data_IF_039542452981
#
_entry.id   IF_039542452981
#
_cell.length_a   1.000
_cell.length_b   1.000
_cell.length_c   1.000
_cell.angle_alpha   90.00
_cell.angle_beta   90.00
_cell.angle_gamma   90.00
#
_symmetry.space_group_name_H-M   'P 1'
#
loop_
_entity.id
_entity.type
_entity.pdbx_description
1 polymer ?
#
# COMPACT_ATOMS: atom_id res chain seq x y z
N UNK A 1 -21.92 85.27 -13.11
CA UNK A 1 -22.18 84.20 -12.08
C UNK A 1 -22.69 82.89 -12.90
N UNK A 2 -22.89 82.69 -14.18
CA UNK A 2 -23.29 81.97 -14.92
C UNK A 2 -22.31 81.53 -16.42
N UNK A 3 -21.37 80.56 -16.10
CA UNK A 3 -20.71 79.74 -16.82
C UNK A 3 -19.36 78.59 -16.06
N UNK A 4 -20.08 77.56 -15.34
CA UNK A 4 -18.81 76.78 -15.15
C UNK A 4 -19.49 75.92 -14.85
N UNK A 5 -20.51 74.80 -15.40
CA UNK A 5 -20.96 73.63 -15.48
C UNK A 5 -21.25 72.56 -16.17
N UNK A 6 -21.06 73.04 -17.46
CA UNK A 6 -20.91 72.09 -18.87
C UNK A 6 -20.21 71.17 -19.81
N UNK A 7 -18.79 71.21 -18.20
CA UNK A 7 -17.99 70.38 -18.69
C UNK A 7 -17.80 68.89 -18.00
N UNK A 8 -18.80 68.29 -17.58
CA UNK A 8 -18.99 67.44 -17.07
C UNK A 8 -19.80 65.93 -17.57
N UNK A 9 -19.73 66.00 -18.49
CA UNK A 9 -20.50 65.39 -19.69
C UNK A 9 -19.98 64.81 -20.52
N UNK A 10 -18.91 63.93 -20.58
CA UNK A 10 -18.66 63.07 -21.61
C UNK A 10 -17.25 62.05 -20.73
N UNK A 11 -17.82 61.09 -19.41
CA UNK A 11 -16.82 60.21 -19.26
C UNK A 11 -17.71 58.82 -19.70
N UNK A 12 -17.16 58.36 -20.57
CA UNK A 12 -17.96 57.27 -21.12
C UNK A 12 -17.83 56.04 -20.13
N UNK A 13 -18.86 55.30 -19.95
CA UNK A 13 -19.26 54.16 -18.99
C UNK A 13 -18.91 53.31 -19.43
N UNK A 14 -17.24 52.71 -19.10
CA UNK A 14 -16.26 51.93 -19.07
C UNK A 14 -17.09 50.97 -18.34
N UNK A 15 -17.22 49.96 -19.12
CA UNK A 15 -17.99 48.77 -19.05
C UNK A 15 -17.30 47.79 -17.84
N UNK A 16 -17.35 47.98 -16.50
CA UNK A 16 -17.17 47.23 -15.75
C UNK A 16 -16.87 45.53 -15.97
N UNK A 17 -17.58 45.18 -16.73
CA UNK A 17 -17.18 44.04 -17.01
C UNK A 17 -16.33 43.50 -18.00
N UNK A 18 -15.53 44.55 -18.67
CA UNK A 18 -14.25 44.39 -19.26
C UNK A 18 -13.30 44.27 -18.81
N UNK A 19 -13.36 45.14 -17.41
CA UNK A 19 -11.88 45.34 -16.74
C UNK A 19 -12.06 43.94 -15.55
N UNK A 20 -13.04 43.64 -15.31
CA UNK A 20 -13.10 42.71 -13.74
C UNK A 20 -12.82 41.13 -15.36
N UNK A 21 -13.13 40.89 -16.38
CA UNK A 21 -12.75 40.06 -17.18
C UNK A 21 -11.45 39.90 -17.29
N UNK A 22 -10.35 40.69 -17.71
CA UNK A 22 -9.11 41.03 -17.65
C UNK A 22 -8.18 40.49 -16.20
N UNK A 23 -8.83 41.37 -15.76
CA UNK A 23 -7.94 40.65 -14.33
C UNK A 23 -8.30 39.59 -14.05
N UNK A 24 -9.82 38.93 -14.18
CA UNK A 24 -9.81 37.21 -13.65
C UNK A 24 -8.61 36.39 -14.35
N UNK A 25 -8.79 36.80 -15.91
CA UNK A 25 -7.92 36.05 -16.88
C UNK A 25 -5.78 36.56 -16.84
N UNK A 26 -5.65 37.68 -15.65
CA UNK A 26 -4.41 38.18 -15.09
C UNK A 26 -4.37 37.37 -14.08
N UNK A 27 -4.92 36.93 -12.90
CA UNK A 27 -4.72 35.94 -11.62
C UNK A 27 -4.76 34.56 -12.59
N UNK A 28 -5.59 33.97 -13.29
CA UNK A 28 -5.51 32.88 -13.89
C UNK A 28 -4.11 32.37 -14.55
N UNK A 29 -3.58 33.69 -15.81
CA UNK A 29 -2.38 33.36 -15.90
C UNK A 29 -1.49 33.54 -14.81
N UNK A 30 -1.12 34.28 -13.90
CA UNK A 30 -0.32 33.91 -12.87
C UNK A 30 -0.18 32.59 -12.00
N UNK A 31 -1.09 31.99 -11.74
CA UNK A 31 -1.61 31.12 -11.17
C UNK A 31 -0.96 29.67 -12.19
N UNK A 32 -0.87 29.93 -13.24
CA UNK A 32 -0.76 28.74 -14.24
C UNK A 32 0.50 28.60 -14.47
N UNK A 33 0.91 30.40 -14.45
CA UNK A 33 2.48 30.01 -14.36
C UNK A 33 3.51 29.79 -12.89
N UNK A 34 2.62 30.14 -11.65
CA UNK A 34 3.28 29.70 -10.59
C UNK A 34 3.17 28.14 -10.55
N UNK A 35 2.16 27.76 -10.76
CA UNK A 35 2.33 26.56 -10.77
C UNK A 35 3.30 25.84 -12.06
N UNK A 36 3.58 26.10 -13.14
CA UNK A 36 5.03 25.79 -14.19
C UNK A 36 6.07 25.95 -13.48
N UNK A 37 6.21 26.99 -12.79
CA UNK A 37 7.09 27.59 -11.91
C UNK A 37 7.69 26.55 -11.03
N UNK A 38 7.06 26.72 -10.10
CA UNK A 38 6.53 25.26 -9.08
C UNK A 38 7.04 23.74 -9.37
N UNK A 39 6.68 23.09 -10.81
CA UNK A 39 6.64 22.13 -11.13
C UNK A 39 8.68 21.94 -12.04
N UNK A 40 8.96 22.88 -12.85
CA UNK A 40 10.01 23.45 -12.94
C UNK A 40 10.91 23.16 -11.66
N UNK A 41 10.70 23.68 -10.49
CA UNK A 41 11.76 23.59 -9.30
C UNK A 41 11.67 22.40 -9.02
N UNK A 42 10.20 21.42 -8.56
CA UNK A 42 10.17 20.07 -8.16
C UNK A 42 11.19 19.67 -9.23
N UNK A 43 11.27 19.31 -10.33
CA UNK A 43 12.06 18.56 -11.43
C UNK A 43 13.42 19.07 -11.41
N UNK A 44 13.76 20.13 -11.03
CA UNK A 44 14.71 20.64 -11.01
C UNK A 44 15.42 20.23 -9.74
N UNK A 45 14.93 19.92 -7.91
CA UNK A 45 15.23 19.49 -7.26
C UNK A 45 15.70 18.24 -7.35
N UNK A 46 14.41 17.18 -8.09
CA UNK A 46 14.18 15.74 -8.03
C UNK A 46 15.26 15.59 -9.00
N UNK A 47 15.79 15.64 -10.28
CA UNK A 47 17.12 16.29 -11.09
C UNK A 47 18.23 15.78 -10.21
N UNK A 48 18.27 17.05 -9.64
CA UNK A 48 19.59 17.48 -8.75
C UNK A 48 20.10 16.50 -7.31
N UNK A 49 18.51 16.13 -7.22
CA UNK A 49 18.89 14.88 -6.02
C UNK A 49 19.30 13.64 -6.61
N UNK A 50 18.60 13.38 -7.79
CA UNK A 50 19.07 11.80 -8.44
C UNK A 50 20.33 12.35 -8.89
N UNK A 51 21.14 12.73 -9.39
CA UNK A 51 22.19 13.00 -9.77
C UNK A 51 23.10 12.84 -8.73
N UNK A 52 22.84 13.86 -7.63
CA UNK A 52 23.75 13.84 -6.27
C UNK A 52 23.67 12.01 -5.38
N UNK A 53 22.48 11.57 -5.89
CA UNK A 53 22.26 10.11 -5.35
C UNK A 53 23.04 9.50 -5.95
N UNK A 54 23.06 9.54 -7.46
CA UNK A 54 23.65 8.42 -8.60
C UNK A 54 25.27 8.45 -8.27
N UNK A 55 25.66 9.94 -8.13
CA UNK A 55 27.57 9.96 -7.74
C UNK A 55 27.51 9.38 -6.62
N UNK A 56 26.72 9.32 -5.63
CA UNK A 56 26.54 8.60 -4.12
C UNK A 56 26.38 6.85 -4.17
N UNK A 57 26.13 6.63 -5.18
CA UNK A 57 25.85 5.26 -5.51
C UNK A 57 26.18 5.01 -6.27
N UNK A 58 26.84 5.17 -7.45
CA UNK A 58 28.10 5.01 -7.67
C UNK A 58 28.98 3.83 -7.18
N UNK A 59 29.21 2.81 -6.88
CA UNK A 59 29.81 1.82 -6.35
C UNK A 59 31.57 1.61 -7.01
N UNK A 60 32.10 2.85 -6.44
CA UNK A 60 33.61 2.79 -7.03
C UNK A 60 34.03 1.75 -6.08
N UNK A 61 34.55 0.74 -6.31
CA UNK A 61 35.02 -0.26 -5.94
C UNK A 61 35.93 -1.07 -4.13
N UNK A 62 35.84 0.13 -3.82
CA UNK A 62 36.85 0.10 -2.55
C UNK A 62 35.85 0.23 -1.29
N UNK A 63 35.68 -0.57 -0.18
CA UNK A 63 35.22 -0.84 0.80
C UNK A 63 34.44 0.20 1.79
N UNK A 64 34.15 1.10 1.08
CA UNK A 64 33.33 2.31 1.51
C UNK A 64 31.47 1.77 2.01
N UNK A 65 31.67 1.70 3.16
CA UNK A 65 30.36 1.24 3.03
C UNK A 65 29.11 2.64 2.64
N UNK A 66 28.22 2.00 1.88
CA UNK A 66 27.25 2.63 1.53
C UNK A 66 26.56 3.57 1.64
N UNK A 67 26.96 5.09 1.19
CA UNK A 67 26.28 6.29 1.61
C UNK A 67 25.15 6.47 2.25
N UNK A 68 24.26 6.08 1.43
CA UNK A 68 23.18 5.20 2.41
C UNK A 68 23.22 5.02 3.87
N UNK A 69 23.98 3.89 4.24
CA UNK A 69 24.29 3.35 5.32
C UNK A 69 24.88 4.30 6.18
N UNK A 70 25.82 5.12 5.92
CA UNK A 70 25.86 6.25 6.88
C UNK A 70 24.95 7.35 6.98
N UNK A 71 24.12 7.56 5.85
CA UNK A 71 23.10 8.70 6.38
C UNK A 71 21.73 8.33 7.02
N UNK A 72 21.81 6.65 6.92
CA UNK A 72 20.85 5.79 7.99
C UNK A 72 21.18 5.54 8.93
N UNK A 73 23.03 5.46 9.60
CA UNK A 73 23.61 5.66 10.92
C UNK A 73 23.47 7.26 11.12
N UNK A 74 23.37 8.67 10.24
CA UNK A 74 23.58 9.14 11.07
C UNK A 74 21.69 10.03 11.97
N UNK A 75 22.42 10.10 13.08
CA UNK A 75 21.45 10.26 14.41
C UNK A 75 20.70 11.77 13.98
N UNK A 76 20.79 12.46 12.91
CA UNK A 76 20.08 13.68 13.09
C UNK A 76 19.25 13.58 11.81
N UNK A 77 19.28 12.19 10.77
CA UNK A 77 18.81 11.86 9.59
C UNK A 77 17.17 10.75 9.93
N UNK A 78 17.91 10.30 11.02
CA UNK A 78 17.11 9.31 11.50
C UNK A 78 16.14 10.11 12.62
N UNK A 79 16.69 11.38 13.30
CA UNK A 79 15.61 11.82 13.88
C UNK A 79 14.84 12.54 13.07
N UNK A 80 15.22 13.01 11.71
CA UNK A 80 14.48 13.99 10.58
C UNK A 80 13.11 12.65 10.55
N UNK A 81 13.83 11.87 9.49
CA UNK A 81 12.79 10.65 9.36
C UNK A 81 11.80 10.30 10.79
N UNK A 82 12.26 10.05 11.71
CA UNK A 82 11.55 9.33 13.10
C UNK A 82 10.61 10.93 13.85
N UNK A 83 10.89 11.83 13.40
CA UNK A 83 10.15 12.63 13.82
C UNK A 83 9.48 13.26 12.48
N UNK A 84 10.01 12.94 11.31
CA UNK A 84 8.32 13.35 9.84
C UNK A 84 7.02 11.95 10.23
N UNK A 85 7.96 10.77 10.36
CA UNK A 85 6.90 9.65 11.22
C UNK A 85 6.43 10.19 11.98
N UNK A 86 6.81 10.37 13.09
CA UNK A 86 6.00 10.89 14.13
C UNK A 86 5.19 12.16 14.22
N UNK A 87 5.77 13.48 13.81
CA UNK A 87 4.62 14.46 13.32
C UNK A 87 3.98 13.64 12.36
N UNK A 88 2.71 13.59 12.72
CA UNK A 88 1.43 13.28 11.95
C UNK A 88 1.38 14.34 10.73
N UNK A 89 2.00 15.34 11.07
CA UNK A 89 1.95 16.30 9.88
C UNK A 89 2.72 16.33 8.45
N UNK A 90 3.64 15.50 8.37
CA UNK A 90 4.36 15.07 7.39
C UNK A 90 3.41 13.47 6.33
N UNK A 91 3.05 12.85 7.09
CA UNK A 91 2.35 11.82 7.15
C UNK A 91 0.95 12.04 6.26
N UNK A 92 0.05 13.49 6.86
CA UNK A 92 -0.66 14.02 6.75
C UNK A 92 -0.76 14.58 5.51
N UNK A 93 0.51 15.27 5.20
CA UNK A 93 0.64 16.25 3.81
C UNK A 93 1.03 15.34 2.96
N UNK A 94 1.61 14.23 3.22
CA UNK A 94 1.64 12.91 1.98
C UNK A 94 0.35 12.26 1.53
N UNK A 95 -0.62 12.08 2.45
CA UNK A 95 -2.02 11.54 2.58
C UNK A 95 -2.56 12.78 1.78
N UNK A 96 -3.07 13.66 1.92
CA UNK A 96 -3.32 14.84 1.08
C UNK A 96 -2.91 14.90 -0.02
N UNK A 97 -1.64 14.90 0.00
CA UNK A 97 -1.44 14.93 -1.71
C UNK A 97 -1.85 13.70 -2.09
N UNK A 98 -1.50 12.57 -1.88
CA UNK A 98 -1.65 10.97 -1.92
C UNK A 98 -3.88 11.01 -2.86
N UNK A 99 -4.31 12.03 -1.54
CA UNK A 99 -5.82 11.90 -2.19
C UNK A 99 -6.03 12.96 -3.22
N UNK A 100 -5.54 13.86 -3.48
CA UNK A 100 -5.58 14.60 -4.81
C UNK A 100 -4.90 13.84 -5.74
N UNK A 101 -4.25 13.13 -6.00
CA UNK A 101 -3.43 12.23 -7.18
C UNK A 101 -4.82 11.12 -7.56
N UNK A 102 -5.65 10.27 -6.41
CA UNK A 102 -6.12 9.20 -6.70
C UNK A 102 -7.80 9.78 -7.60
N UNK A 103 -7.49 10.27 -8.96
CA UNK A 103 -8.88 10.11 -9.46
C UNK A 103 -9.49 8.62 -10.19
N UNK A 104 -10.14 7.96 -8.89
CA UNK A 104 -10.74 6.49 -9.40
C UNK A 104 -11.89 6.90 -10.04
N UNK A 105 -12.26 6.85 -11.78
CA UNK A 105 -13.69 6.88 -12.22
C UNK A 105 -14.84 5.75 -11.85
N UNK A 106 -15.29 6.48 -10.81
CA UNK A 106 -16.16 6.04 -10.67
C UNK A 106 -17.51 6.23 -12.08
N UNK A 107 -17.78 5.24 -12.65
CA UNK A 107 -19.03 5.28 -14.17
C UNK A 107 -18.36 5.77 -15.29
N UNK A 108 -17.49 4.72 -16.00
CA UNK A 108 -17.60 4.72 -17.37
C UNK A 108 -18.24 3.23 -17.89
N UNK A 109 -19.62 3.53 -18.47
CA UNK A 109 -20.49 2.74 -18.21
C UNK A 109 -20.15 1.84 -19.82
N UNK A 110 -18.80 2.11 -20.42
CA UNK A 110 -18.41 1.51 -21.83
C UNK A 110 -16.59 2.24 -21.74
N UNK A 111 -16.48 0.85 -21.23
CA UNK A 111 -15.08 0.51 -21.34
C UNK A 111 -14.40 1.23 -22.76
N UNK A 112 -13.86 2.24 -22.58
CA UNK A 112 -12.99 2.69 -24.42
C UNK A 112 -12.35 1.75 -24.66
N UNK A 113 -11.90 0.38 -24.21
CA UNK A 113 -11.28 -0.45 -24.50
C UNK A 113 -12.58 -1.89 -25.27
N UNK A 114 -13.80 -1.81 -24.79
CA UNK A 114 -14.39 -3.14 -25.25
C UNK A 114 -14.23 -4.16 -24.19
N UNK A 115 -13.31 -4.17 -23.28
CA UNK A 115 -13.12 -5.67 -22.58
C UNK A 115 -13.70 -5.32 -21.28
N UNK A 116 -14.73 -6.72 -21.12
CA UNK A 116 -15.55 -6.32 -20.02
C UNK A 116 -14.67 -6.03 -18.50
N UNK A 117 -15.93 -5.73 -17.97
CA UNK A 117 -15.48 -5.18 -16.55
C UNK A 117 -15.51 -6.23 -15.73
N UNK A 118 -14.17 -6.88 -15.05
CA UNK A 118 -13.97 -7.84 -14.57
C UNK A 118 -14.75 -7.58 -13.04
N UNK A 119 -15.63 -9.15 -12.49
CA UNK A 119 -16.27 -8.95 -11.44
C UNK A 119 -15.75 -10.29 -10.69
N UNK A 120 -15.75 -9.80 -9.32
CA UNK A 120 -15.80 -10.81 -8.14
C UNK A 120 -16.66 -11.75 -7.91
N UNK A 121 -16.76 -12.82 -7.41
CA UNK A 121 -18.08 -13.93 -7.36
C UNK A 121 -18.92 -13.62 -6.45
N UNK A 122 -18.93 -11.89 -5.71
CA UNK A 122 -19.79 -11.65 -5.09
C UNK A 122 -20.80 -10.49 -6.25
N UNK A 123 -20.35 -10.20 -7.52
CA UNK A 123 -21.07 -9.78 -8.63
C UNK A 123 -20.25 -8.34 -8.06
N UNK A 124 -19.12 -7.94 -7.10
CA UNK A 124 -18.83 -6.59 -7.62
C UNK A 124 -17.83 -6.64 -8.72
N UNK A 125 -17.92 -4.90 -9.21
CA UNK A 125 -16.87 -4.72 -10.47
C UNK A 125 -15.83 -4.28 -9.68
N UNK A 126 -14.86 -4.58 -10.48
CA UNK A 126 -13.39 -3.93 -10.32
C UNK A 126 -13.35 -2.72 -10.55
N UNK A 127 -13.02 -1.61 -9.67
CA UNK A 127 -13.20 -0.43 -10.29
C UNK A 127 -11.84 0.48 -11.05
N UNK A 128 -12.14 0.51 -12.42
CA UNK A 128 -11.43 1.06 -13.37
C UNK A 128 -10.49 1.99 -12.73
N UNK A 129 -9.31 2.09 -12.69
CA UNK A 129 -8.33 3.68 -11.82
C UNK A 129 -7.59 3.70 -13.65
N UNK A 130 -7.83 5.17 -13.66
CA UNK A 130 -6.96 5.93 -14.32
C UNK A 130 -5.59 6.21 -13.61
N UNK A 131 -4.47 5.42 -13.91
CA UNK A 131 -3.47 5.40 -13.34
C UNK A 131 -3.21 6.69 -12.94
N UNK A 132 -3.23 7.60 -11.94
CA UNK A 132 -2.33 8.48 -11.16
C UNK A 132 -2.10 8.27 -9.55
N UNK A 133 -2.58 7.35 -9.42
CA UNK A 133 -2.03 6.75 -8.12
C UNK A 133 -0.61 6.44 -7.81
N UNK A 134 -0.24 6.88 -6.36
CA UNK A 134 1.25 6.01 -6.12
C UNK A 134 0.69 4.53 -5.32
N UNK A 135 1.62 3.88 -5.86
CA UNK A 135 1.70 2.51 -5.36
C UNK A 135 2.66 2.99 -4.15
N UNK A 136 1.83 2.38 -3.25
CA UNK A 136 2.92 2.54 -1.79
C UNK A 136 3.10 1.17 -1.29
N UNK A 137 3.37 -0.13 -2.14
CA UNK A 137 3.89 -1.41 -1.59
C UNK A 137 4.98 -1.40 -1.89
N UNK A 138 5.64 -2.06 -1.48
CA UNK A 138 7.49 -2.39 -1.60
C UNK A 138 7.54 -2.97 -2.97
N UNK A 139 8.10 -2.30 -3.91
CA UNK A 139 8.67 -2.67 -5.34
C UNK A 139 7.77 -2.37 -6.41
N UNK A 140 6.56 -1.79 -6.30
CA UNK A 140 5.26 -1.79 -6.68
C UNK A 140 4.83 -3.17 -6.97
N UNK A 141 4.73 -3.83 -6.11
CA UNK A 141 3.85 -5.25 -5.86
C UNK A 141 2.59 -5.26 -6.15
N UNK A 142 1.71 -4.46 -5.78
CA UNK A 142 0.37 -3.59 -5.76
C UNK A 142 -0.27 -3.79 -6.98
N UNK A 143 0.24 -2.85 -7.54
CA UNK A 143 0.47 -2.60 -9.23
C UNK A 143 0.19 -3.53 -9.95
N UNK A 144 1.92 -4.46 -9.71
CA UNK A 144 2.45 -5.45 -10.89
C UNK A 144 0.85 -6.55 -10.36
N UNK A 145 0.74 -7.25 -9.42
CA UNK A 145 -0.56 -7.75 -9.83
C UNK A 145 -1.85 -7.28 -9.70
N UNK A 146 -2.17 -5.70 -9.65
CA UNK A 146 -3.46 -5.13 -10.12
C UNK A 146 -3.37 -5.75 -11.70
N UNK A 147 -2.13 -5.04 -12.22
CA UNK A 147 -2.14 -5.00 -14.32
C UNK A 147 -2.36 -6.63 -14.64
N UNK A 148 -2.03 -7.80 -13.68
CA UNK A 148 -2.01 -9.44 -14.24
C UNK A 148 -3.68 -9.42 -13.40
N UNK A 149 -4.02 -9.34 -12.56
CA UNK A 149 -5.85 -9.34 -12.48
C UNK A 149 -6.50 -8.86 -13.67
N UNK A 150 -6.04 -7.37 -14.18
CA UNK A 150 -6.88 -6.80 -15.60
C UNK A 150 -6.79 -7.28 -16.72
N UNK A 151 -5.56 -8.35 -16.98
CA UNK A 151 -4.95 -9.05 -17.89
C UNK A 151 -5.51 -10.45 -18.16
N UNK A 152 -6.57 -11.03 -16.72
CA UNK A 152 -7.53 -12.24 -16.38
C UNK A 152 -8.69 -12.04 -17.87
N UNK A 153 -9.20 -13.35 -17.74
CA UNK A 153 -10.63 -12.77 -18.69
C UNK A 153 -11.69 -13.35 -17.70
N UNK A 154 -11.52 -14.04 -16.54
CA UNK A 154 -12.11 -14.19 -15.65
C UNK A 154 -11.54 -14.09 -13.73
N UNK A 155 -12.01 -13.68 -12.85
CA UNK A 155 -11.56 -13.52 -11.80
C UNK A 155 -12.53 -14.27 -10.84
N UNK A 156 -11.84 -15.68 -10.34
CA UNK A 156 -12.97 -16.74 -9.53
C UNK A 156 -12.65 -16.41 -8.33
N UNK A 157 -12.23 -15.15 -7.58
CA UNK A 157 -12.13 -15.28 -6.48
C UNK A 157 -12.56 -13.76 -5.66
N UNK A 158 -13.10 -13.55 -4.22
CA UNK A 158 -13.09 -12.59 -3.29
C UNK A 158 -12.24 -11.22 -3.87
N UNK A 159 -12.39 -10.24 -4.42
CA UNK A 159 -11.90 -9.04 -3.64
C UNK A 159 -11.44 -8.71 -2.26
N UNK A 160 -11.01 -9.73 -2.13
CA UNK A 160 -10.16 -9.40 -0.64
C UNK A 160 -8.96 -9.54 -0.18
N UNK A 161 -8.10 -8.99 0.80
CA UNK A 161 -6.62 -9.22 0.69
C UNK A 161 -6.55 -9.32 2.60
N UNK A 162 -5.81 -10.74 2.75
CA UNK A 162 -5.47 -11.09 3.80
C UNK A 162 -3.50 -9.91 3.86
N UNK A 163 -3.58 -9.49 4.80
CA UNK A 163 -2.22 -8.79 5.13
C UNK A 163 -1.78 -9.32 7.15
N UNK A 164 -0.72 -10.41 6.94
CA UNK A 164 -0.52 -10.60 7.81
C UNK A 164 1.15 -10.06 8.17
N UNK A 165 1.26 -9.36 8.93
CA UNK A 165 2.09 -8.03 9.37
C UNK A 165 2.19 -6.92 8.89
N UNK A 166 0.63 -6.05 8.72
CA UNK A 166 0.24 -5.43 8.20
C UNK A 166 0.87 -3.67 8.50
N UNK A 167 1.36 -4.04 9.84
CA UNK A 167 2.10 -2.68 10.35
C UNK A 167 1.82 -1.30 10.41
N UNK A 168 1.84 -0.23 9.82
CA UNK A 168 1.38 0.90 9.33
C UNK A 168 0.07 0.59 8.62
N UNK A 169 0.21 -0.16 7.91
CA UNK A 169 -0.60 -0.03 7.00
C UNK A 169 -1.02 0.75 6.16
N UNK A 170 0.47 1.41 5.47
CA UNK A 170 0.64 2.65 4.81
C UNK A 170 1.90 2.34 3.96
N UNK A 171 3.32 2.17 4.96
CA UNK A 171 4.07 2.81 4.21
C UNK A 171 5.13 1.22 3.42
N UNK A 172 4.88 0.55 2.57
CA UNK A 172 5.28 -0.71 1.97
C UNK A 172 4.27 -1.52 2.32
N UNK A 173 3.24 -1.06 2.58
CA UNK A 173 1.64 -1.78 2.76
C UNK A 173 1.39 -2.65 1.45
N UNK A 174 1.34 -4.12 1.65
CA UNK A 174 0.89 -4.60 0.30
C UNK A 174 -0.93 -4.50 0.10
N UNK A 175 -1.48 -3.85 1.47
CA UNK A 175 -3.34 -4.17 1.65
C UNK A 175 -3.60 -2.56 1.08
N UNK A 176 -2.55 -1.64 1.36
CA UNK A 176 -3.49 -0.15 1.53
C UNK A 176 -3.93 0.30 -0.42
N UNK A 177 -3.44 0.19 -0.98
CA UNK A 177 -3.52 -0.24 -2.42
C UNK A 177 -5.19 -0.56 -2.68
N UNK A 178 -5.24 -2.24 -2.51
CA UNK A 178 -6.53 -2.46 -2.62
C UNK A 178 -7.66 -2.34 -1.67
N UNK A 179 -7.32 -1.50 -0.58
CA UNK A 179 -8.36 -1.28 0.20
C UNK A 179 -8.77 0.47 -0.43
N UNK A 180 -8.07 0.97 -1.31
CA UNK A 180 -8.20 2.01 -1.90
C UNK A 180 -9.36 1.81 -3.23
N UNK A 181 -9.00 0.78 -3.65
CA UNK A 181 -9.24 -0.01 -4.44
C UNK A 181 -10.46 -0.33 -4.57
N UNK A 182 -10.91 -0.48 -3.39
CA UNK A 182 -12.24 -0.76 -3.02
C UNK A 182 -12.48 -2.59 -2.95
N UNK A 183 -11.56 -3.35 -2.17
CA UNK A 183 -11.70 -4.44 -2.10
C UNK A 183 -11.75 -4.36 -0.31
N UNK A 184 -12.25 -5.78 -0.02
CA UNK A 184 -12.28 -6.08 1.48
C UNK A 184 -11.10 -6.71 2.25
N UNK A 185 -10.60 -6.10 3.20
CA UNK A 185 -9.44 -6.21 4.12
C UNK A 185 -8.89 -7.19 5.61
N UNK A 186 -8.70 -8.00 5.64
CA UNK A 186 -7.83 -8.13 7.26
C UNK A 186 -6.71 -7.72 7.40
N UNK A 187 -6.48 -6.95 8.29
CA UNK A 187 -4.96 -6.43 8.61
C UNK A 187 -4.59 -6.90 10.05
N UNK A 188 -3.38 -7.59 9.85
CA UNK A 188 -3.10 -8.53 11.38
C UNK A 188 -1.59 -7.76 11.77
N UNK A 189 -2.01 -7.29 12.84
CA UNK A 189 0.01 -7.08 13.35
C UNK A 189 -0.11 -7.03 15.09
N UNK A 190 0.25 -7.64 15.79
CA UNK A 190 0.33 -7.97 17.20
C UNK A 190 0.84 -6.77 17.81
N UNK A 191 1.17 -5.59 17.73
CA UNK A 191 1.51 -4.03 18.06
C UNK A 191 0.25 -3.72 17.68
N UNK A 192 -0.32 -3.27 19.07
CA UNK A 192 -1.41 -2.31 19.16
C UNK A 192 -1.12 -1.04 18.37
N UNK A 193 -0.51 -0.58 18.78
CA UNK A 193 0.22 1.28 17.98
C UNK A 193 0.25 1.10 16.84
N UNK A 194 0.72 -0.36 16.24
CA UNK A 194 0.66 -0.15 14.55
C UNK A 194 -0.76 -0.51 13.34
N UNK A 195 -1.32 -0.98 14.28
CA UNK A 195 -2.64 -1.18 14.04
C UNK A 195 -3.60 -0.04 14.35
N UNK A 196 -3.28 0.83 15.65
CA UNK A 196 -3.99 2.20 15.66
C UNK A 196 -3.05 2.82 14.05
N UNK A 197 -1.87 2.52 14.12
CA UNK A 197 -1.33 3.90 13.14
C UNK A 197 -1.86 3.33 11.97
N UNK A 198 -2.25 2.26 11.15
CA UNK A 198 -3.09 1.67 10.33
C UNK A 198 -4.07 1.75 10.09
N UNK A 199 -5.29 2.22 11.11
CA UNK A 199 -6.54 3.02 10.80
C UNK A 199 -6.29 4.29 10.75
N UNK A 200 -6.08 4.77 10.92
CA UNK A 200 -5.55 6.11 11.00
C UNK A 200 -5.36 6.59 9.25
N UNK A 201 -4.38 5.55 8.78
CA UNK A 201 -4.29 5.79 7.44
C UNK A 201 -5.15 5.57 6.22
N UNK A 202 -5.79 4.57 7.07
CA UNK A 202 -6.60 4.01 6.15
C UNK A 202 -8.09 4.15 6.08
N UNK A 203 -8.58 4.62 7.12
CA UNK A 203 -10.15 4.60 7.36
C UNK A 203 -10.94 5.79 6.24
N UNK A 204 -9.79 6.82 5.66
CA UNK A 204 -10.74 8.19 5.04
C UNK A 204 -10.61 6.82 3.43
N UNK A 205 -10.03 6.11 3.07
CA UNK A 205 -10.05 5.01 1.99
C UNK A 205 -11.39 3.89 1.91
N UNK A 206 -11.95 3.54 3.07
CA UNK A 206 -12.15 2.71 3.33
C UNK A 206 -13.94 3.20 3.06
N UNK A 207 -14.82 2.40 1.80
CA UNK A 207 -15.91 3.06 1.30
C UNK A 207 -16.15 4.46 1.59
N UNK A 208 -15.12 4.64 0.33
CA UNK A 208 -15.08 6.16 -0.02
C UNK A 208 -16.11 6.89 -0.96
N UNK A 209 -17.05 5.90 -1.47
CA UNK A 209 -18.16 6.31 -2.31
C UNK A 209 -19.11 6.00 -1.74
N UNK A 210 -19.33 5.75 0.08
CA UNK A 210 -20.04 5.32 0.53
C UNK A 210 -21.52 4.39 -0.21
N UNK A 211 -21.00 3.45 -0.56
CA UNK A 211 -21.94 2.10 -1.36
C UNK A 211 -22.15 1.65 -0.07
N UNK A 212 -21.18 1.32 0.93
CA UNK A 212 -21.82 0.42 1.85
C UNK A 212 -21.17 -1.39 1.98
N UNK A 213 -20.39 -1.32 0.71
CA UNK A 213 -20.11 -2.89 0.51
C UNK A 213 -18.38 -3.12 0.00
N UNK A 214 -17.77 -2.36 1.84
CA UNK A 214 -16.45 -2.69 1.90
C UNK A 214 -16.65 -3.12 3.37
N UNK A 215 -15.92 -4.21 3.83
CA UNK A 215 -15.61 -4.83 4.92
C UNK A 215 -13.94 -4.51 5.26
N UNK A 216 -13.26 -3.75 6.04
CA UNK A 216 -12.12 -3.91 6.82
C UNK A 216 -12.08 -4.18 7.99
N UNK A 217 -11.06 -5.20 8.42
CA UNK A 217 -10.81 -6.03 10.17
C UNK A 217 -9.76 -5.42 9.93
N UNK A 218 -9.18 -4.90 11.49
CA UNK A 218 -7.85 -5.03 12.34
C UNK A 218 -7.79 -6.04 13.07
N UNK A 219 -6.97 -6.97 13.62
CA UNK A 219 -7.37 -7.81 14.12
C UNK A 219 -5.71 -7.89 14.95
N UNK A 220 -5.95 -7.57 15.84
CA UNK A 220 -4.83 -7.81 17.29
C UNK A 220 -4.24 -8.78 17.58
N UNK A 221 -3.34 -9.35 16.96
CA UNK A 221 -2.87 -10.79 17.13
C UNK A 221 -1.11 -10.67 16.60
N UNK A 222 -0.86 -11.83 16.68
CA UNK A 222 0.30 -12.85 16.30
C UNK A 222 -0.15 -14.13 15.69
N UNK A 223 0.13 -14.55 14.71
CA UNK A 223 -0.23 -15.74 13.78
C UNK A 223 0.79 -16.54 14.52
N UNK A 224 0.51 -17.99 14.93
CA UNK A 224 0.71 -19.01 15.73
C UNK A 224 0.21 -20.22 15.37
N UNK A 225 0.68 -21.51 15.72
CA UNK A 225 0.50 -22.99 15.45
C UNK A 225 -0.63 -23.25 16.55
N UNK A 226 -0.88 -22.72 17.80
CA UNK A 226 -1.74 -22.80 18.36
C UNK A 226 -2.52 -21.24 19.40
N UNK A 227 -3.59 -21.45 19.30
CA UNK A 227 -4.29 -20.12 20.08
C UNK A 227 -3.93 -20.01 21.33
N UNK A 228 -3.87 -18.22 21.84
CA UNK A 228 -3.83 -18.73 23.27
C UNK A 228 -2.80 -16.88 23.28
N UNK A 229 -1.47 -17.38 24.69
CA UNK A 229 -1.11 -15.74 24.77
C UNK A 229 0.41 -16.17 24.22
N UNK A 230 0.93 -15.58 23.44
CA UNK A 230 2.38 -15.42 23.53
C UNK A 230 3.04 -14.81 23.53
N UNK A 231 4.15 -14.38 23.87
CA UNK A 231 5.48 -13.91 23.91
C UNK A 231 5.97 -13.53 22.49
N UNK A 232 6.26 -11.76 22.44
CA UNK A 232 6.55 -11.25 21.13
C UNK A 232 7.33 -10.57 21.59
N UNK A 233 8.41 -10.26 21.14
CA UNK A 233 9.68 -9.62 21.29
C UNK A 233 10.08 -8.34 19.90
N UNK A 234 10.14 -7.23 20.42
CA UNK A 234 10.61 -6.57 19.14
C UNK A 234 11.55 -5.54 19.58
N UNK A 235 12.21 -4.45 18.34
CA UNK A 235 13.60 -4.02 18.97
C UNK A 235 12.81 -2.45 19.47
N UNK A 236 12.86 -1.70 20.57
CA UNK A 236 12.66 -0.42 20.53
C UNK A 236 13.11 0.36 19.69
N UNK A 237 14.38 0.16 19.49
CA UNK A 237 14.88 1.58 18.25
C UNK A 237 14.52 1.47 16.51
N UNK A 238 14.11 -0.32 16.66
CA UNK A 238 13.72 -0.01 14.95
C UNK A 238 12.13 -0.34 15.20
N UNK A 239 11.48 0.83 15.20
CA UNK A 239 9.82 0.55 15.53
C UNK A 239 9.41 -0.23 14.16
N UNK A 240 8.42 -1.10 13.93
CA UNK A 240 8.21 -2.23 12.75
C UNK A 240 9.33 -3.30 12.28
N UNK A 241 10.36 -3.18 11.95
CA UNK A 241 10.79 -3.85 11.10
C UNK A 241 12.13 -4.93 11.82
N UNK A 242 11.80 -5.01 13.18
CA UNK A 242 12.64 -6.08 13.27
C UNK A 242 11.99 -6.56 15.04
N UNK A 243 11.35 -7.58 14.35
CA UNK A 243 9.80 -8.14 15.89
C UNK A 243 9.75 -9.71 15.30
N UNK A 244 9.33 -10.41 16.16
CA UNK A 244 9.11 -11.55 16.39
C UNK A 244 8.33 -12.57 17.34
N UNK A 245 7.98 -13.73 16.99
CA UNK A 245 7.58 -14.76 18.52
C UNK A 245 8.67 -15.07 19.09
N UNK A 246 8.97 -15.17 20.40
CA UNK A 246 9.26 -15.89 21.17
C UNK A 246 10.25 -17.60 20.76
N UNK A 247 8.97 -17.79 20.22
CA UNK A 247 9.69 -19.34 19.87
C UNK A 247 9.79 -19.94 18.56
N UNK A 248 10.09 -18.41 17.10
CA UNK A 248 10.57 -18.84 16.20
C UNK A 248 11.99 -18.76 16.43
N UNK A 249 12.61 -19.36 17.55
CA UNK A 249 14.25 -19.46 17.55
C UNK A 249 15.08 -18.48 17.16
N UNK A 250 14.83 -17.22 17.42
CA UNK A 250 15.55 -16.33 16.54
C UNK A 250 16.62 -15.51 18.02
N UNK A 251 18.20 -16.23 17.98
CA UNK A 251 18.62 -16.19 19.42
C UNK A 251 19.51 -15.00 19.82
N UNK A 252 19.43 -13.84 18.81
CA UNK A 252 20.21 -12.55 18.67
C UNK A 252 18.88 -12.15 19.48
N UNK A 253 19.89 -11.93 20.79
CA UNK A 253 19.01 -10.67 21.81
C UNK A 253 19.39 -9.13 20.84
N UNK A 254 18.15 -8.48 20.40
CA UNK A 254 18.02 -7.13 19.82
C UNK A 254 18.61 -6.26 21.14
N UNK A 255 19.43 -5.79 20.82
CA UNK A 255 19.62 -4.47 21.56
C UNK A 255 18.95 -3.59 22.00
N UNK A 256 17.96 -3.45 23.09
CA UNK A 256 17.18 -3.04 23.33
C UNK A 256 15.51 -3.46 23.27
N UNK A 257 15.46 -5.13 23.39
CA UNK A 257 14.25 -5.80 23.01
C UNK A 257 13.19 -5.73 24.12
N UNK A 258 12.04 -5.48 23.87
CA UNK A 258 10.70 -5.08 25.05
C UNK A 258 10.17 -6.76 24.10
N UNK A 259 9.84 -7.39 25.35
CA UNK A 259 8.79 -8.32 25.63
C UNK A 259 7.38 -8.15 25.67
N UNK A 260 6.73 -8.12 24.93
CA UNK A 260 5.38 -8.06 25.02
C UNK A 260 4.11 -9.52 24.90
N UNK A 261 3.50 -9.82 25.94
CA UNK A 261 2.25 -10.47 25.70
C UNK A 261 0.63 -10.86 25.00
N UNK A 262 0.98 -10.94 23.62
CA UNK A 262 -0.30 -10.64 22.59
C UNK A 262 -1.23 -11.89 22.65
N UNK A 263 -1.92 -11.73 21.62
CA UNK A 263 -2.70 -12.93 21.93
C UNK A 263 -2.24 -13.63 20.55
N UNK A 264 -2.33 -14.85 20.76
CA UNK A 264 -1.60 -15.97 19.35
C UNK A 264 -3.28 -16.42 18.61
N UNK A 265 -3.43 -16.37 17.70
CA UNK A 265 -4.36 -16.95 16.38
C UNK A 265 -3.40 -17.94 15.79
N UNK A 266 -4.34 -19.12 15.41
CA UNK A 266 -4.27 -19.82 14.45
C UNK A 266 -4.90 -19.33 13.35
N UNK A 267 -4.43 -19.68 11.59
CA UNK A 267 -4.99 -19.81 10.78
C UNK A 267 -6.34 -20.03 10.76
N UNK A 268 -6.84 -20.89 11.23
CA UNK A 268 -8.28 -21.48 11.05
C UNK A 268 -9.07 -20.62 12.42
N UNK A 269 -8.75 -20.39 13.24
CA UNK A 269 -9.38 -19.07 14.22
C UNK A 269 -9.04 -17.52 13.70
N UNK A 270 -8.40 -17.20 13.04
CA UNK A 270 -8.84 -15.99 12.53
C UNK A 270 -9.39 -16.12 11.41
N UNK A 271 -9.10 -17.08 10.23
CA UNK A 271 -10.48 -16.83 9.26
C UNK A 271 -11.79 -17.12 9.37
N UNK A 272 -11.77 -17.75 10.72
CA UNK A 272 -13.54 -18.09 11.38
C UNK A 272 -13.97 -17.32 11.94
N UNK A 273 -13.22 -15.98 12.45
CA UNK A 273 -13.61 -15.18 13.30
C UNK A 273 -13.95 -13.94 12.46
N UNK A 274 -12.89 -13.64 11.03
CA UNK A 274 -12.62 -12.59 10.13
C UNK A 274 -13.43 -13.22 9.12
N UNK A 275 -14.47 -14.07 8.96
CA UNK A 275 -15.11 -14.73 7.85
C UNK A 275 -14.55 -14.64 6.55
N UNK A 276 -13.36 -15.12 6.42
CA UNK A 276 -12.31 -14.64 5.38
C UNK A 276 -12.64 -16.28 4.66
N UNK A 277 -13.18 -15.74 3.27
CA UNK A 277 -13.28 -16.95 2.46
C UNK A 277 -12.26 -17.90 1.56
N UNK A 278 -12.33 -19.14 1.44
CA UNK A 278 -11.51 -19.94 0.92
C UNK A 278 -11.14 -19.12 -0.53
N UNK A 279 -11.42 -19.08 -1.01
CA UNK A 279 -10.96 -18.09 -2.40
C UNK A 279 -11.33 -16.51 -2.56
N UNK A 280 -10.02 -16.19 -1.58
CA UNK A 280 -10.12 -14.46 -2.24
C UNK A 280 -8.76 -13.96 -2.85
N UNK A 281 -8.60 -12.90 -3.15
CA UNK A 281 -7.66 -12.46 -3.97
C UNK A 281 -6.18 -12.46 -3.82
N UNK A 282 -5.82 -11.79 -2.61
CA UNK A 282 -4.38 -11.94 -2.00
C UNK A 282 -4.13 -12.13 -0.34
N UNK A 283 -2.83 -13.02 -0.51
CA UNK A 283 -2.65 -13.73 0.78
C UNK A 283 -1.41 -12.53 0.99
N UNK A 284 -0.96 -11.38 1.98
CA UNK A 284 0.66 -11.02 1.92
C UNK A 284 0.86 -11.42 3.28
N UNK A 285 2.19 -11.88 3.58
CA UNK A 285 2.72 -12.42 4.49
C UNK A 285 3.78 -11.98 4.79
N UNK A 286 4.54 -10.84 5.59
CA UNK A 286 5.28 -10.24 5.81
C UNK A 286 5.64 -10.44 7.79
N UNK A 287 5.85 -11.92 8.08
CA UNK A 287 5.82 -12.28 9.73
C UNK A 287 7.11 -13.06 9.82
N UNK A 288 7.68 -11.94 10.44
CA UNK A 288 9.45 -12.39 11.02
C UNK A 288 9.38 -13.61 11.52
N UNK A 289 10.03 -14.86 10.93
CA UNK A 289 10.05 -15.98 11.31
C UNK A 289 9.34 -17.11 11.26
N UNK A 290 8.51 -16.42 11.34
CA UNK A 290 6.58 -17.31 11.22
C UNK A 290 6.52 -17.81 9.69
N UNK A 291 6.36 -16.93 8.79
CA UNK A 291 5.85 -16.83 7.70
C UNK A 291 5.50 -18.32 6.99
N UNK A 292 6.63 -19.40 7.15
CA UNK A 292 6.67 -20.37 5.90
C UNK A 292 5.47 -21.53 7.12
N UNK A 293 4.82 -21.37 8.34
CA UNK A 293 4.34 -22.17 8.85
C UNK A 293 3.05 -21.39 9.12
N UNK A 294 2.58 -19.92 9.20
CA UNK A 294 1.34 -19.32 8.95
C UNK A 294 1.15 -19.87 7.23
N UNK A 295 1.82 -19.64 5.57
CA UNK A 295 1.66 -20.24 4.92
C UNK A 295 1.18 -21.43 4.69
N UNK A 296 1.99 -22.50 5.22
CA UNK A 296 1.22 -23.72 5.99
C UNK A 296 -0.20 -24.36 5.94
N UNK A 297 -0.10 -23.25 7.09
CA UNK A 297 -1.29 -23.49 8.06
C UNK A 297 -2.60 -22.78 6.91
N UNK A 298 -2.64 -21.91 5.86
CA UNK A 298 -3.33 -21.79 4.84
C UNK A 298 -3.46 -22.49 4.37
N UNK A 299 -2.44 -22.95 3.50
CA UNK A 299 -2.61 -24.11 2.51
C UNK A 299 -3.58 -25.84 2.96
N UNK A 300 -2.78 -25.59 4.26
CA UNK A 300 -3.70 -27.17 4.66
C UNK A 300 -4.84 -27.23 5.38
N UNK A 301 -5.46 -25.73 5.55
CA UNK A 301 -6.91 -25.73 5.85
C UNK A 301 -7.74 -25.40 4.48
N UNK A 302 -6.70 -25.57 3.05
CA UNK A 302 -7.59 -25.45 1.71
C UNK A 302 -8.26 -24.03 1.48
N UNK A 303 -7.65 -23.35 1.83
CA UNK A 303 -7.24 -21.75 1.22
C UNK A 303 -6.62 -21.81 0.12
N UNK A 304 -7.20 -21.09 -1.30
CA UNK A 304 -6.57 -20.90 -1.81
C UNK A 304 -6.84 -19.27 -2.17
N UNK A 305 -5.70 -18.52 -1.92
CA UNK A 305 -5.48 -16.62 -2.69
C UNK A 305 -5.11 -16.88 -4.06
N UNK A 306 -5.73 -16.22 -4.65
CA UNK A 306 -5.27 -15.84 -6.03
C UNK A 306 -3.78 -15.09 -6.30
N UNK A 307 -3.49 -14.82 -5.35
CA UNK A 307 -2.21 -14.33 -5.36
C UNK A 307 -1.50 -14.75 -3.80
N UNK A 308 -0.73 -15.22 -3.96
CA UNK A 308 0.43 -15.17 -2.83
C UNK A 308 1.90 -13.77 -2.60
N UNK A 309 2.09 -13.00 -1.69
CA UNK A 309 3.11 -12.17 -1.42
C UNK A 309 3.92 -12.67 -0.16
N UNK A 310 5.13 -12.98 -0.69
CA UNK A 310 5.81 -13.60 1.12
C UNK A 310 7.76 -13.22 0.78
N UNK A 311 7.34 -12.82 2.10
CA UNK A 311 8.62 -11.75 2.27
C UNK A 311 9.93 -13.31 2.47
N UNK A 312 10.92 -13.54 1.51
CA UNK A 312 11.98 -14.36 1.36
C UNK A 312 13.07 -14.12 2.18
N UNK A 313 12.96 -13.41 3.23
CA UNK A 313 14.15 -13.07 3.63
C UNK A 313 14.37 -13.99 5.07
N UNK A 314 13.48 -14.34 5.48
CA UNK A 314 13.95 -15.67 6.47
C UNK A 314 13.24 -16.69 6.11
N UNK A 315 13.10 -17.30 4.65
CA UNK A 315 12.86 -18.82 4.23
C UNK A 315 12.60 -19.63 4.80
N UNK A 316 13.54 -20.20 5.77
CA UNK A 316 13.63 -21.33 6.20
C UNK A 316 13.92 -22.51 5.95
N UNK A 317 13.57 -22.72 4.29
CA UNK A 317 14.37 -23.82 3.64
C UNK A 317 15.00 -23.31 2.45
N UNK A 318 15.64 -24.09 1.48
CA UNK A 318 16.07 -24.16 0.13
C UNK A 318 15.10 -23.26 -0.91
N UNK A 319 15.43 -22.12 -1.80
CA UNK A 319 14.49 -21.74 -2.64
C UNK A 319 13.39 -22.61 -3.14
N UNK A 320 14.66 -23.06 -4.29
CA UNK A 320 14.45 -24.27 -4.83
C UNK A 320 13.05 -25.29 -3.94
N UNK A 321 12.67 -25.78 -3.24
CA UNK A 321 12.31 -26.26 -1.88
C UNK A 321 10.84 -25.48 -1.83
N UNK A 322 10.83 -24.32 -1.20
CA UNK A 322 9.24 -23.44 -1.08
C UNK A 322 8.87 -23.19 -2.53
N UNK A 323 9.68 -22.75 -3.88
CA UNK A 323 8.55 -22.77 -4.77
C UNK A 323 8.35 -23.98 -4.99
N UNK A 324 8.86 -25.15 -5.19
CA UNK A 324 8.28 -26.32 -5.30
C UNK A 324 7.21 -26.96 -4.56
N UNK A 325 6.83 -27.03 -3.26
CA UNK A 325 6.11 -26.52 -2.45
C UNK A 325 4.96 -26.59 -2.65
N UNK A 326 4.84 -24.72 -2.79
CA UNK A 326 4.37 -24.04 -3.87
C UNK A 326 3.79 -24.29 -5.45
N UNK A 327 4.39 -24.86 -5.39
CA UNK A 327 4.10 -25.20 -7.16
C UNK A 327 3.00 -26.75 -7.02
N UNK A 328 3.37 -27.70 -6.19
CA UNK A 328 2.38 -28.79 -5.60
C UNK A 328 1.11 -28.32 -5.14
N UNK A 329 0.85 -27.03 -4.56
CA UNK A 329 -0.21 -26.47 -4.12
C UNK A 329 -0.95 -25.62 -5.40
N UNK A 330 -0.46 -25.79 -6.87
CA UNK A 330 -1.35 -25.23 -7.96
C UNK A 330 -0.77 -23.77 -7.81
N UNK A 331 0.15 -23.22 -7.41
CA UNK A 331 0.95 -21.77 -7.38
C UNK A 331 1.99 -22.08 -8.59
N UNK A 332 1.84 -20.70 -9.30
CA UNK A 332 3.18 -20.81 -10.45
C UNK A 332 3.79 -19.14 -9.62
N UNK A 333 5.50 -19.87 -9.87
CA UNK A 333 6.02 -18.51 -9.13
C UNK A 333 6.19 -17.35 -10.44
N UNK A 334 5.73 -16.14 -9.97
CA UNK A 334 6.16 -14.88 -10.90
C UNK A 334 7.22 -14.80 -10.83
N UNK A 335 8.12 -14.31 -10.00
CA UNK A 335 9.70 -14.03 -9.70
C UNK A 335 9.14 -13.01 -8.38
N UNK A 336 10.45 -12.70 -8.25
CA UNK A 336 11.17 -11.67 -6.67
C UNK A 336 10.74 -10.50 -7.51
N UNK A 337 10.40 -9.70 -6.41
CA UNK A 337 10.24 -8.25 -6.11
C UNK A 337 10.54 -7.20 -5.16
N UNK A 338 11.29 -6.95 -5.28
CA UNK A 338 12.35 -6.60 -3.53
C UNK A 338 12.77 -7.63 -2.77
N UNK A 339 12.17 -7.76 -1.53
CA UNK A 339 12.13 -8.75 -0.79
C UNK A 339 11.06 -9.61 -0.02
N UNK A 340 10.09 -9.62 -1.87
CA UNK A 340 9.34 -10.24 -1.84
C UNK A 340 9.16 -11.58 -2.89
N UNK A 341 8.80 -12.80 -2.57
CA UNK A 341 8.14 -13.71 -3.83
C UNK A 341 6.90 -13.67 -3.88
N UNK A 342 6.57 -13.62 -5.38
CA UNK A 342 5.28 -13.39 -5.84
C UNK A 342 4.74 -14.90 -6.43
N UNK A 343 3.32 -15.14 -5.75
CA UNK A 343 3.00 -16.66 -6.72
C UNK A 343 1.16 -16.50 -7.00
N UNK A 344 1.06 -16.77 -8.11
CA UNK A 344 -0.32 -17.09 -8.46
C UNK A 344 -0.94 -18.61 -8.42
N UNK A 345 -2.11 -18.45 -8.05
CA UNK A 345 -2.99 -19.88 -8.16
C UNK A 345 -3.40 -20.11 -9.91
N UNK A 346 -2.97 -20.97 -9.96
CA UNK A 346 -3.19 -21.49 -11.38
C UNK A 346 -4.45 -22.72 -11.27
N UNK A 347 -6.45 -22.19 -11.40
CA UNK A 347 -7.47 -23.06 -10.92
C UNK A 347 -7.04 -24.20 -12.05
N UNK A 348 -7.42 -25.40 -11.47
CA UNK A 348 -7.02 -26.53 -12.53
C UNK A 348 -8.31 -26.66 -13.22
N UNK A 349 -8.24 -26.88 -14.31
CA UNK A 349 -9.45 -27.20 -15.44
C UNK A 349 -10.77 -27.59 -14.94
N UNK A 350 -10.29 -29.03 -13.74
CA UNK A 350 -11.17 -29.77 -13.44
C UNK A 350 -12.24 -28.99 -12.23
N UNK A 351 -11.59 -27.97 -11.23
CA UNK A 351 -12.11 -27.17 -10.52
C UNK A 351 -13.49 -26.28 -11.32
N UNK A 352 -13.10 -25.73 -12.63
CA UNK A 352 -14.24 -24.77 -12.36
C UNK A 352 -15.62 -25.39 -12.64
N UNK A 353 -16.23 -27.16 -12.87
CA UNK A 353 -17.28 -27.61 -12.69
C UNK A 353 -18.09 -27.67 -11.55
N UNK A 354 -17.73 -27.15 -10.43
CA UNK A 354 -18.03 -27.65 -9.15
C UNK A 354 -19.07 -26.26 -8.75
N UNK A 355 -20.18 -25.96 -8.65
CA UNK A 355 -20.85 -24.81 -8.08
C UNK A 355 -20.79 -24.75 -7.42
N UNK A 356 -20.30 -23.45 -6.46
CA UNK A 356 -19.90 -22.87 -5.46
C UNK A 356 -21.22 -22.99 -4.00
#
# INVERSE_FOLDING_TARGET
MKKLTSCLALVPKVRVGAATRYCCYLVGAIAIIEFILLNIFMLYVISHLSQTFSALTSNDGSHSRSFLNRLQDNGLVNDIISNAKSNQLFQKTLQETLERVYIVHSKQQRSRSGKSVLRDVKDRTMKDISFLGLDVSHSKEATYIYNRILSRKEFPYHFFIVDIGANDGFLSSNSFNFIQWGWDAVLVDPQGLELQTAWQNIKSYIDQYNDGDQYVELVRAAITEQDGSVEFHYSSRGQGTMSHVASAGVHKRLEGEVKLRVSGLTVKTLAAKSKIPKNFGILSIDAEGMGLEILKQWLALEFRPAYIIYEYLRLGEPEAVFINRLRMNGYHYLGKRGWNFIFEHQPSETESDTPS
#
